data_IF_490740513759
#
_entry.id   IF_490740513759
#
_cell.length_a   1.000
_cell.length_b   1.000
_cell.length_c   1.000
_cell.angle_alpha   90.00
_cell.angle_beta   90.00
_cell.angle_gamma   90.00
#
_symmetry.space_group_name_H-M   'P 1'
#
loop_
_entity.id
_entity.type
_entity.pdbx_description
1 polymer ?
#
# COMPACT_ATOMS: atom_id res chain seq x y z
N UNK A 1 -23.68 2.35 7.68
CA UNK A 1 -22.96 2.89 6.95
C UNK A 1 -22.49 1.87 5.86
N UNK A 2 -22.49 1.57 4.39
CA UNK A 2 -22.05 0.80 3.60
C UNK A 2 -20.77 0.79 3.96
N UNK A 3 -19.94 -0.04 3.72
CA UNK A 3 -18.30 -0.04 3.93
C UNK A 3 -18.01 0.46 2.35
N UNK A 4 -17.39 1.15 2.24
CA UNK A 4 -16.32 1.39 0.72
C UNK A 4 -16.18 0.14 0.55
N UNK A 5 -16.12 -0.24 -0.90
CA UNK A 5 -15.53 -1.18 -1.71
C UNK A 5 -13.81 -1.10 -1.67
N UNK A 6 -12.70 -2.04 -1.27
CA UNK A 6 -11.79 -1.81 -1.10
C UNK A 6 -10.89 -3.37 -1.77
N UNK A 7 -10.17 -2.35 -3.13
CA UNK A 7 -9.94 -3.27 -4.19
C UNK A 7 -8.26 -3.27 -4.05
N UNK A 8 -7.20 -4.80 -3.60
CA UNK A 8 -6.09 -4.45 -3.84
C UNK A 8 -5.61 -5.03 -5.21
N UNK A 9 -4.56 -4.37 -6.08
CA UNK A 9 -4.46 -4.89 -7.28
C UNK A 9 -2.94 -5.12 -7.39
N UNK A 10 -2.52 -6.47 -7.79
CA UNK A 10 -0.96 -6.98 -8.02
C UNK A 10 -0.93 -6.74 -9.24
N UNK A 11 0.48 -5.77 -9.88
CA UNK A 11 0.03 -5.85 -11.29
C UNK A 11 2.14 -6.01 -11.29
N UNK A 12 2.46 -7.32 -12.24
CA UNK A 12 3.62 -8.15 -12.58
C UNK A 12 3.71 -8.80 -11.68
N UNK A 13 4.87 -9.71 -11.84
CA UNK A 13 5.42 -10.76 -10.78
C UNK A 13 5.59 -10.20 -9.52
N UNK A 14 5.67 -9.59 -9.21
CA UNK A 14 6.40 -9.23 -7.79
C UNK A 14 4.94 -8.79 -6.95
N UNK A 15 4.07 -7.63 -7.79
CA UNK A 15 2.77 -6.99 -7.78
C UNK A 15 2.23 -8.00 -7.08
N UNK A 16 1.71 -9.06 -8.50
CA UNK A 16 1.00 -10.10 -8.11
C UNK A 16 1.42 -10.98 -6.27
N UNK A 17 2.78 -11.08 -6.11
CA UNK A 17 2.93 -11.93 -4.89
C UNK A 17 2.94 -11.30 -3.72
N UNK A 18 2.99 -9.81 -3.69
CA UNK A 18 2.75 -8.98 -2.62
C UNK A 18 1.14 -8.79 -2.53
N UNK A 19 0.44 -8.58 -3.34
CA UNK A 19 -0.85 -8.06 -3.63
C UNK A 19 -1.59 -9.67 -3.04
N UNK A 20 -0.98 -10.89 -3.29
CA UNK A 20 -1.53 -12.29 -2.25
C UNK A 20 -1.51 -12.22 -0.72
N UNK A 21 0.09 -12.00 -0.50
CA UNK A 21 0.25 -12.25 0.90
C UNK A 21 -0.30 -10.68 1.38
N UNK A 22 -1.09 -9.91 0.83
CA UNK A 22 -1.51 -8.65 1.71
C UNK A 22 -3.38 -8.88 1.70
N UNK A 23 -3.31 -10.04 0.95
CA UNK A 23 -5.14 -9.74 0.62
C UNK A 23 -4.93 -10.93 2.04
N UNK A 24 -4.65 -12.02 1.65
CA UNK A 24 -4.73 -13.25 3.12
C UNK A 24 -4.32 -12.65 4.62
N UNK A 25 -4.10 -11.17 4.48
CA UNK A 25 -4.16 -10.51 6.25
C UNK A 25 -5.18 -9.51 6.03
N UNK A 26 -6.32 -9.22 5.20
CA UNK A 26 -7.14 -8.39 4.98
C UNK A 26 -8.40 -9.41 5.58
N UNK A 27 -8.48 -10.56 5.66
CA UNK A 27 -9.77 -10.95 6.34
C UNK A 27 -10.90 -10.99 5.23
N UNK A 28 -11.13 -10.66 4.24
CA UNK A 28 -12.46 -10.29 3.58
C UNK A 28 -12.64 -8.77 3.56
N UNK A 29 -11.63 -8.41 3.79
CA UNK A 29 -11.97 -6.71 3.73
C UNK A 29 -12.03 -6.37 2.47
N UNK A 30 -11.32 -6.71 1.38
CA UNK A 30 -11.01 -6.49 0.51
C UNK A 30 -11.22 -7.17 -0.78
N UNK A 31 -11.26 -6.99 -2.02
CA UNK A 31 -11.10 -7.65 -2.99
C UNK A 31 -9.71 -7.92 -3.77
N UNK A 32 -9.58 -8.81 -4.60
CA UNK A 32 -8.29 -9.18 -5.18
C UNK A 32 -7.95 -9.19 -6.47
N UNK A 33 -7.28 -8.74 -7.45
CA UNK A 33 -7.02 -8.65 -8.81
C UNK A 33 -5.67 -8.64 -8.96
N UNK A 34 -5.43 -9.63 -9.84
CA UNK A 34 -4.10 -9.57 -10.19
C UNK A 34 -3.83 -9.47 -11.89
N UNK A 35 -2.61 -8.78 -12.18
CA UNK A 35 -2.24 -8.48 -13.22
C UNK A 35 -1.14 -8.82 -13.81
N UNK A 36 -0.94 -9.82 -14.94
CA UNK A 36 0.47 -10.12 -15.22
C UNK A 36 0.34 -10.21 -16.72
N UNK A 37 1.50 -11.00 -17.65
CA UNK A 37 2.00 -11.22 -18.61
C UNK A 37 2.38 -12.55 -18.63
N UNK A 38 2.74 -13.14 -17.45
CA UNK A 38 3.20 -14.44 -16.97
C UNK A 38 1.95 -15.07 -16.13
N UNK A 39 1.33 -16.04 -16.89
CA UNK A 39 0.01 -16.96 -15.84
C UNK A 39 0.68 -17.73 -14.71
N UNK A 40 1.93 -18.02 -14.72
CA UNK A 40 2.56 -18.40 -13.13
C UNK A 40 3.12 -17.49 -12.13
N UNK A 41 2.20 -16.16 -12.77
CA UNK A 41 2.46 -14.73 -11.75
C UNK A 41 0.82 -15.72 -10.69
N UNK A 42 -0.24 -16.06 -11.02
CA UNK A 42 -1.10 -16.01 -10.92
C UNK A 42 -1.24 -17.58 -9.87
N UNK A 43 -1.64 -17.03 -8.41
CA UNK A 43 -1.68 -18.35 -7.43
C UNK A 43 -2.84 -19.21 -6.94
N UNK A 44 -2.88 -20.12 -7.30
CA UNK A 44 -4.51 -20.80 -7.09
C UNK A 44 -4.56 -20.64 -5.61
N UNK A 45 -4.21 -20.30 -4.89
CA UNK A 45 -4.63 -20.22 -3.46
C UNK A 45 -5.33 -19.39 -3.04
N UNK A 46 -5.42 -18.22 -3.68
CA UNK A 46 -6.38 -16.96 -3.59
C UNK A 46 -7.50 -16.76 -4.48
N UNK A 47 -8.86 -16.57 -3.43
CA UNK A 47 -9.92 -15.82 -4.50
C UNK A 47 -9.88 -14.47 -4.95
N UNK A 48 -8.98 -14.41 -6.18
CA UNK A 48 -8.73 -13.73 -7.00
C UNK A 48 -9.49 -12.99 -8.67
N UNK A 49 -9.62 -12.05 -8.91
CA UNK A 49 -9.83 -11.79 -10.21
C UNK A 49 -8.54 -11.88 -10.72
N UNK A 50 -8.34 -12.66 -12.02
CA UNK A 50 -7.29 -12.75 -12.98
C UNK A 50 -7.56 -11.64 -13.92
N UNK A 51 -6.03 -11.10 -14.69
CA UNK A 51 -5.89 -10.49 -16.17
C UNK A 51 -4.95 -10.85 -16.73
N UNK A 52 -4.82 -11.41 -17.47
CA UNK A 52 -3.77 -12.16 -17.89
C UNK A 52 -3.92 -11.21 -19.28
N UNK A 53 -2.59 -10.25 -19.58
CA UNK A 53 -2.15 -9.67 -20.55
C UNK A 53 -1.55 -10.29 -21.90
N UNK A 54 -1.42 -11.46 -22.36
CA UNK A 54 -1.15 -12.31 -23.41
C UNK A 54 -2.06 -12.48 -24.01
N UNK A 55 -2.49 -12.01 -25.04
CA UNK A 55 -3.93 -12.64 -25.97
C UNK A 55 -3.69 -14.07 -26.75
N UNK A 56 -1.89 -13.53 -26.67
CA UNK A 56 -1.68 -14.96 -28.33
C UNK A 56 -1.41 -16.37 -27.42
N UNK A 57 -0.57 -16.70 -26.56
CA UNK A 57 -0.16 -17.68 -25.79
C UNK A 57 1.17 -18.07 -26.04
N UNK A 58 2.01 -17.16 -26.31
CA UNK A 58 3.18 -17.15 -27.35
C UNK A 58 4.05 -16.65 -26.44
N UNK A 59 3.94 -15.57 -25.53
CA UNK A 59 5.74 -14.96 -25.09
C UNK A 59 5.31 -14.94 -23.33
N UNK A 60 5.89 -15.95 -22.73
CA UNK A 60 5.81 -15.56 -21.41
C UNK A 60 6.53 -14.39 -20.51
N UNK A 61 5.61 -13.50 -20.40
CA UNK A 61 5.87 -11.96 -20.26
C UNK A 61 6.10 -10.88 -21.17
N UNK A 62 6.01 -9.73 -20.33
CA UNK A 62 6.33 -8.51 -21.32
C UNK A 62 7.31 -8.23 -21.77
N UNK A 63 8.79 -9.03 -21.32
CA UNK A 63 10.02 -9.30 -21.62
C UNK A 63 10.51 -7.67 -21.38
N UNK A 64 10.49 -7.01 -20.42
CA UNK A 64 10.91 -5.80 -19.86
C UNK A 64 10.43 -4.21 -21.03
N UNK A 65 9.50 -4.77 -21.68
CA UNK A 65 8.98 -3.72 -22.72
C UNK A 65 7.91 -3.56 -21.98
N UNK A 66 7.59 -1.76 -21.41
CA UNK A 66 6.48 -1.10 -20.88
C UNK A 66 5.71 -1.10 -21.63
N UNK A 67 5.72 -0.65 -22.97
CA UNK A 67 4.89 -0.16 -23.69
C UNK A 67 3.85 -1.20 -24.31
N UNK A 68 4.48 -2.60 -24.46
CA UNK A 68 3.88 -3.62 -24.97
C UNK A 68 2.71 -3.99 -23.81
N UNK A 69 3.18 -4.03 -22.72
CA UNK A 69 1.78 -4.33 -21.45
C UNK A 69 1.07 -3.14 -21.67
N UNK A 70 1.61 -1.83 -21.85
CA UNK A 70 0.29 -1.18 -21.82
C UNK A 70 -0.22 -1.34 -22.74
N UNK A 71 -0.21 -1.58 -23.64
CA UNK A 71 -0.70 -2.00 -25.12
C UNK A 71 -1.80 -3.14 -25.00
N UNK A 72 -1.34 -4.23 -24.43
CA UNK A 72 -2.03 -5.39 -24.16
C UNK A 72 -3.16 -5.46 -22.89
N UNK A 73 -2.80 -4.53 -21.71
CA UNK A 73 -3.82 -3.92 -21.06
C UNK A 73 -4.83 -3.04 -21.65
N UNK A 74 -4.48 -2.21 -22.66
CA UNK A 74 -5.78 -1.43 -23.23
C UNK A 74 -6.71 -2.27 -23.79
N UNK A 75 -6.38 -3.87 -24.64
CA UNK A 75 -7.15 -4.45 -25.06
C UNK A 75 -7.79 -4.93 -24.31
N UNK A 76 -7.46 -5.50 -22.77
CA UNK A 76 -7.66 -6.22 -21.66
C UNK A 76 -8.60 -5.44 -20.84
N UNK A 77 -8.19 -3.95 -20.99
CA UNK A 77 -8.87 -3.42 -19.03
C UNK A 77 -10.73 -3.70 -19.41
N UNK A 78 -11.18 -3.56 -20.39
CA UNK A 78 -12.49 -4.07 -20.27
C UNK A 78 -13.27 -4.83 -19.50
N UNK A 79 -12.27 -6.06 -19.46
CA UNK A 79 -12.82 -6.99 -18.62
C UNK A 79 -12.48 -6.77 -17.10
N UNK A 80 -11.91 -6.07 -16.70
CA UNK A 80 -11.96 -5.68 -15.40
C UNK A 80 -12.52 -4.05 -15.04
N UNK A 81 -13.39 -3.38 -15.75
CA UNK A 81 -12.99 -2.28 -15.96
C UNK A 81 -14.86 -1.86 -15.07
N UNK A 82 -15.78 -2.89 -14.57
CA UNK A 82 -16.67 -2.74 -13.21
C UNK A 82 -15.75 -3.24 -12.35
N UNK A 83 -14.92 -3.76 -11.68
CA UNK A 83 -14.19 -3.86 -10.59
C UNK A 83 -13.30 -2.60 -10.26
N UNK A 84 -12.71 -2.20 -11.38
CA UNK A 84 -12.16 -0.42 -10.57
C UNK A 84 -13.43 0.47 -10.70
N UNK A 85 -14.37 0.46 -11.47
CA UNK A 85 -15.58 1.41 -11.19
C UNK A 85 -16.13 1.34 -9.79
N UNK A 86 -16.19 0.18 -9.04
CA UNK A 86 -17.45 0.12 -7.89
C UNK A 86 -16.66 -0.09 -6.48
N UNK A 87 -15.04 0.56 -7.04
CA UNK A 87 -14.08 0.23 -5.77
C UNK A 87 -14.12 1.81 -5.59
N UNK A 88 -14.09 2.10 -4.19
CA UNK A 88 -13.56 3.27 -3.55
C UNK A 88 -12.30 3.74 -3.07
N UNK A 89 -11.84 2.41 -2.96
CA UNK A 89 -10.23 2.58 -2.53
C UNK A 89 -9.51 1.55 -3.21
N UNK A 90 -8.70 1.92 -4.48
CA UNK A 90 -7.61 0.72 -4.88
C UNK A 90 -5.99 0.91 -4.19
N UNK A 91 -5.92 -0.06 -4.25
CA UNK A 91 -4.37 -0.54 -3.34
C UNK A 91 -3.35 -0.92 -4.37
N UNK A 92 -2.61 -0.33 -5.34
CA UNK A 92 -1.85 -0.82 -6.16
C UNK A 92 -0.37 -1.33 -5.91
N UNK A 93 -0.12 -2.59 -5.91
CA UNK A 93 0.93 -3.10 -6.01
C UNK A 93 1.95 -3.40 -7.34
N UNK A 94 3.44 -2.91 -6.92
CA UNK A 94 3.72 -3.07 -8.26
C UNK A 94 5.70 -3.06 -7.85
N UNK A 95 6.26 -3.52 -8.59
CA UNK A 95 7.84 -3.28 -9.08
C UNK A 95 7.88 -3.00 -10.17
N UNK A 96 8.71 -1.52 -10.16
CA UNK A 96 9.22 -1.67 -11.25
C UNK A 96 10.71 -1.84 -12.47
N UNK A 97 10.57 -1.26 -13.01
CA UNK A 97 11.67 -1.91 -14.11
C UNK A 97 11.20 -3.26 -14.97
N UNK A 98 10.47 -3.66 -14.86
CA UNK A 98 10.06 -4.96 -15.59
C UNK A 98 9.14 -4.59 -16.94
N UNK A 99 8.39 -5.30 -17.72
CA UNK A 99 7.46 -4.61 -18.99
C UNK A 99 6.31 -4.04 -17.51
N UNK A 100 5.47 -5.23 -17.50
CA UNK A 100 4.11 -5.55 -16.74
C UNK A 100 3.90 -3.89 -15.74
N UNK A 101 4.67 -4.11 -14.70
CA UNK A 101 4.53 -3.53 -13.64
C UNK A 101 4.99 -1.73 -13.99
N UNK A 102 6.02 -1.87 -15.39
CA UNK A 102 6.21 -0.42 -15.41
C UNK A 102 5.28 0.00 -16.68
N UNK A 103 4.42 -0.91 -16.96
CA UNK A 103 3.75 -0.28 -18.34
C UNK A 103 2.42 -0.39 -17.98
N UNK A 104 1.23 -1.24 -17.05
CA UNK A 104 -0.11 -1.60 -17.00
C UNK A 104 0.14 -0.33 -15.88
N UNK A 105 0.65 -0.28 -14.79
CA UNK A 105 0.08 0.68 -13.37
C UNK A 105 -0.34 1.78 -13.57
N UNK A 106 0.84 2.56 -14.33
CA UNK A 106 -0.12 4.22 -14.46
C UNK A 106 -1.20 4.07 -15.33
N UNK A 107 -1.55 3.39 -16.21
CA UNK A 107 -2.96 3.38 -16.76
C UNK A 107 -4.11 2.45 -15.69
N UNK A 108 -3.66 1.92 -15.07
CA UNK A 108 -5.04 0.82 -13.75
C UNK A 108 -5.06 2.04 -12.90
N UNK A 109 -4.11 2.91 -12.60
CA UNK A 109 -4.24 4.08 -11.51
C UNK A 109 -4.92 5.38 -12.17
N UNK A 110 -4.82 5.67 -13.41
CA UNK A 110 -5.78 6.18 -13.95
C UNK A 110 -7.02 5.93 -14.24
N UNK A 111 -7.02 4.76 -14.54
CA UNK A 111 -8.71 4.19 -14.77
C UNK A 111 -9.55 4.45 -13.72
N UNK A 112 -8.70 3.89 -12.33
CA UNK A 112 -9.37 4.05 -11.05
C UNK A 112 -10.00 5.51 -10.37
N UNK A 113 -8.83 6.40 -10.74
CA UNK A 113 -8.60 7.46 -10.84
C UNK A 113 -9.58 8.37 -10.91
N UNK A 114 -10.17 8.25 -12.38
CA UNK A 114 -10.71 8.34 -13.47
C UNK A 114 -12.54 8.00 -13.17
N UNK A 115 -12.65 7.14 -12.65
CA UNK A 115 -13.60 5.82 -11.83
C UNK A 115 -14.54 6.77 -10.22
N UNK A 116 -13.32 8.05 -10.01
CA UNK A 116 -13.38 8.13 -8.48
C UNK A 116 -12.90 7.45 -7.51
N UNK A 117 -12.33 6.19 -7.87
CA UNK A 117 -11.51 6.19 -6.52
C UNK A 117 -10.63 6.67 -6.12
N UNK A 118 -10.03 6.74 -4.62
CA UNK A 118 -9.01 7.05 -4.34
C UNK A 118 -7.59 6.04 -4.22
N UNK A 119 -6.71 6.21 -4.86
CA UNK A 119 -5.12 5.48 -5.23
C UNK A 119 -4.55 5.55 -4.72
N UNK A 120 -3.92 4.73 -3.92
CA UNK A 120 -2.81 4.27 -3.39
C UNK A 120 -1.90 3.22 -4.10
N UNK A 121 -0.49 3.91 -4.49
CA UNK A 121 0.17 2.85 -5.06
C UNK A 121 1.52 2.45 -4.10
N UNK A 122 1.87 1.14 -3.98
CA UNK A 122 3.33 0.85 -3.56
C UNK A 122 4.38 0.44 -4.56
N UNK A 123 5.07 1.26 -4.76
CA UNK A 123 5.95 0.71 -5.85
C UNK A 123 7.36 0.34 -5.35
N UNK A 124 7.75 -0.41 -5.66
CA UNK A 124 9.02 -1.33 -5.29
C UNK A 124 9.92 -0.93 -6.50
N UNK A 125 11.39 -0.02 -5.82
CA UNK A 125 12.05 0.63 -6.85
C UNK A 125 13.46 -0.26 -7.19
N UNK A 126 13.84 -0.84 -8.24
CA UNK A 126 14.45 -1.32 -8.59
C UNK A 126 16.30 -1.57 -7.91
N UNK A 127 16.80 -2.58 -7.93
CA UNK A 127 18.02 -2.66 -7.33
C UNK A 127 19.31 -1.45 -7.94
N UNK A 128 20.25 -0.70 -7.38
CA UNK A 128 21.24 0.20 -7.80
C UNK A 128 21.77 -0.28 -9.26
N UNK A 129 22.25 -1.52 -8.75
CA UNK A 129 23.19 -2.56 -9.55
C UNK A 129 22.71 -3.10 -10.95
N UNK A 130 21.21 -2.73 -11.36
CA UNK A 130 20.42 -3.25 -12.24
C UNK A 130 20.17 -1.43 -13.03
N UNK A 131 21.14 -1.19 -14.02
CA UNK A 131 20.66 0.29 -14.73
C UNK A 131 19.83 0.19 -15.19
N UNK A 132 19.31 -0.77 -16.10
CA UNK A 132 18.21 -1.02 -17.26
C UNK A 132 17.28 -0.56 -16.44
N UNK A 133 17.30 -1.66 -15.54
CA UNK A 133 15.88 -1.67 -14.14
C UNK A 133 15.19 0.09 -14.12
N UNK A 134 16.59 0.23 -13.66
CA UNK A 134 16.51 2.10 -13.14
C UNK A 134 16.06 2.96 -13.98
N UNK A 135 16.49 2.10 -15.06
CA UNK A 135 15.89 3.61 -16.54
C UNK A 135 14.94 3.14 -16.65
N UNK A 136 14.15 2.12 -16.09
CA UNK A 136 12.70 1.40 -17.21
C UNK A 136 11.87 2.15 -15.54
N UNK A 137 12.51 2.30 -14.47
CA UNK A 137 11.50 2.92 -13.39
C UNK A 137 11.39 4.71 -13.28
N UNK A 138 12.40 5.47 -13.93
CA UNK A 138 12.54 6.17 -13.99
C UNK A 138 11.59 7.14 -15.00
N UNK A 139 11.52 6.13 -15.47
CA UNK A 139 10.29 7.09 -16.97
C UNK A 139 8.63 5.91 -16.20
N UNK A 140 8.61 4.92 -15.73
CA UNK A 140 7.41 4.80 -15.30
C UNK A 140 6.98 5.42 -13.92
N UNK A 141 7.82 6.08 -13.17
CA UNK A 141 7.11 6.33 -11.62
C UNK A 141 6.54 7.65 -11.75
N UNK A 142 6.64 8.66 -12.73
CA UNK A 142 6.27 10.01 -12.73
C UNK A 142 4.41 9.63 -13.54
N UNK A 143 4.52 9.30 -14.11
CA UNK A 143 2.48 9.07 -14.43
C UNK A 143 1.48 7.71 -13.55
N UNK A 144 2.92 7.21 -12.60
CA UNK A 144 1.81 7.04 -11.73
C UNK A 144 1.92 7.88 -10.11
N UNK A 145 2.92 8.34 -9.81
CA UNK A 145 2.84 9.28 -9.50
C UNK A 145 1.50 10.54 -9.14
N UNK A 146 1.49 10.59 -10.51
CA UNK A 146 0.34 11.75 -11.08
C UNK A 146 -0.89 11.19 -10.95
N UNK A 147 -0.86 9.59 -11.34
CA UNK A 147 -2.65 9.03 -11.17
C UNK A 147 -2.92 8.35 -9.86
N UNK A 148 -1.80 8.52 -8.47
CA UNK A 148 -2.22 8.33 -7.23
C UNK A 148 -2.25 9.45 -6.69
N UNK A 149 -3.27 9.34 -5.91
CA UNK A 149 -3.24 9.99 -4.30
C UNK A 149 -2.47 10.19 -3.50
N UNK A 150 -1.95 9.00 -2.97
CA UNK A 150 -0.52 8.71 -2.63
C UNK A 150 0.34 7.83 -3.39
N UNK A 151 1.81 7.83 -3.33
CA UNK A 151 2.76 6.98 -3.82
C UNK A 151 3.66 6.36 -2.79
N UNK A 152 3.68 5.44 -2.57
CA UNK A 152 4.87 5.30 -1.54
C UNK A 152 5.91 4.27 -1.90
N UNK A 153 7.20 5.07 -2.30
CA UNK A 153 8.50 4.28 -3.05
C UNK A 153 9.10 3.15 -2.05
N UNK A 154 9.11 1.73 -2.45
CA UNK A 154 9.94 0.69 -1.69
C UNK A 154 11.25 0.52 -2.03
N UNK A 155 12.49 0.50 -1.42
CA UNK A 155 13.50 0.11 -2.13
C UNK A 155 13.48 -1.40 -1.84
N UNK A 156 13.71 -1.96 -2.77
CA UNK A 156 14.04 -3.50 -3.30
C UNK A 156 15.13 -3.66 -2.40
N UNK A 157 16.01 -3.08 -2.84
CA UNK A 157 17.08 -3.19 -1.89
C UNK A 157 17.35 -3.41 -0.25
N UNK A 158 16.43 -2.27 0.47
CA UNK A 158 16.21 -2.40 1.75
C UNK A 158 15.47 -3.25 2.04
N UNK A 159 14.63 -3.90 1.44
CA UNK A 159 14.03 -4.46 1.30
C UNK A 159 14.69 -6.22 1.37
N UNK A 160 15.23 -6.06 0.46
CA UNK A 160 16.27 -7.57 0.78
C UNK A 160 17.29 -7.68 1.38
N UNK A 161 17.69 -6.83 2.20
CA UNK A 161 18.43 -6.22 2.87
C UNK A 161 17.57 -6.88 4.12
N UNK A 162 16.74 -6.41 4.85
CA UNK A 162 15.77 -6.71 5.70
C UNK A 162 15.67 -8.16 6.10
N UNK A 163 15.06 -8.56 4.73
CA UNK A 163 14.61 -10.13 4.65
C UNK A 163 15.94 -11.08 4.91
N UNK A 164 16.92 -10.77 4.42
CA UNK A 164 18.42 -11.51 5.11
C UNK A 164 18.47 -11.93 6.49
N UNK A 165 18.22 -10.70 6.95
CA UNK A 165 18.09 -10.44 8.40
C UNK A 165 17.40 -11.61 8.73
N UNK A 166 15.55 -11.68 8.45
CA UNK A 166 14.54 -12.37 9.16
C UNK A 166 14.85 -14.07 8.40
N UNK A 167 15.67 -14.46 7.52
CA UNK A 167 15.44 -15.59 6.72
C UNK A 167 14.22 -15.81 5.37
N UNK A 168 13.54 -14.51 5.41
CA UNK A 168 12.54 -14.70 4.69
C UNK A 168 12.87 -13.52 3.32
N UNK A 169 11.96 -14.75 2.32
CA UNK A 169 12.08 -14.06 1.29
C UNK A 169 11.64 -12.69 0.66
N UNK A 170 12.45 -11.98 0.38
CA UNK A 170 12.02 -10.16 0.03
C UNK A 170 10.92 -10.15 -1.05
N UNK A 171 10.98 -11.09 -1.74
CA UNK A 171 10.09 -11.43 -2.95
C UNK A 171 8.68 -11.47 -2.58
N UNK A 172 8.30 -11.94 -1.46
CA UNK A 172 7.09 -12.31 -0.84
C UNK A 172 6.94 -10.90 -0.32
N UNK A 173 7.62 -10.35 -0.08
CA UNK A 173 6.84 -8.48 0.59
C UNK A 173 6.51 -8.32 2.06
N UNK A 174 5.68 -10.19 2.06
CA UNK A 174 4.52 -10.13 3.06
C UNK A 174 4.69 -9.66 4.61
N UNK A 175 6.05 -9.85 4.94
CA UNK A 175 5.84 -9.03 6.25
C UNK A 175 5.23 -8.04 6.72
N UNK A 176 6.21 -6.91 5.65
CA UNK A 176 6.32 -5.48 5.82
C UNK A 176 5.00 -4.87 5.13
N UNK A 177 4.98 -5.19 3.81
CA UNK A 177 3.82 -4.95 3.09
C UNK A 177 2.20 -5.36 3.30
N UNK A 178 2.25 -6.23 3.46
CA UNK A 178 1.33 -7.07 3.98
C UNK A 178 0.89 -6.38 5.43
N UNK A 179 1.72 -6.14 6.14
CA UNK A 179 1.25 -5.55 7.70
C UNK A 179 0.88 -3.31 7.24
N UNK A 180 1.47 -3.11 6.21
CA UNK A 180 0.93 -2.01 6.00
C UNK A 180 -0.06 -1.78 5.42
N UNK A 181 -0.52 -2.76 4.37
CA UNK A 181 -1.53 -3.04 4.05
C UNK A 181 -2.84 -3.18 4.79
N UNK A 182 -2.76 -4.40 5.85
CA UNK A 182 -3.42 -4.61 6.64
C UNK A 182 -4.06 -3.66 7.49
N UNK A 183 -3.04 -3.19 8.02
CA UNK A 183 -3.23 -2.23 9.00
C UNK A 183 -3.96 -0.63 8.28
N UNK A 184 -4.09 -0.23 6.98
CA UNK A 184 -4.77 0.51 6.13
C UNK A 184 -6.37 0.01 6.25
N UNK A 185 -6.59 -1.32 5.29
CA UNK A 185 -7.56 -1.94 4.99
C UNK A 185 -8.41 -2.11 6.47
N UNK A 186 -7.82 -2.41 7.75
CA UNK A 186 -8.38 -2.59 8.87
C UNK A 186 -9.09 -1.27 9.24
N UNK A 187 -8.17 -0.20 9.45
CA UNK A 187 -8.36 0.79 9.62
C UNK A 187 -9.80 1.62 8.99
N UNK A 188 -9.91 1.15 7.75
CA UNK A 188 -11.64 1.78 7.01
C UNK A 188 -12.20 0.96 7.03
N UNK A 189 -11.90 -0.57 6.83
CA UNK A 189 -13.13 -1.53 6.88
C UNK A 189 -13.72 -2.18 7.87
N UNK A 190 -12.89 -1.71 8.66
CA UNK A 190 -13.71 -2.00 10.39
C UNK A 190 -13.91 -0.80 11.62
N UNK A 191 -14.95 -1.14 12.34
CA UNK A 191 -16.03 -0.04 12.98
C UNK A 191 -14.94 -0.35 14.41
N UNK A 192 -14.19 0.70 14.82
CA UNK A 192 -13.41 1.13 16.22
C UNK A 192 -14.60 1.90 17.19
N UNK A 193 -13.63 2.25 17.98
CA UNK A 193 -13.99 3.51 19.64
C UNK A 193 -14.19 4.82 18.59
N UNK A 194 -13.47 4.72 18.16
CA UNK A 194 -13.28 6.31 16.86
C UNK A 194 -13.16 5.62 15.41
N UNK A 195 -14.28 6.04 15.27
CA UNK A 195 -14.07 5.46 13.41
C UNK A 195 -13.63 6.52 12.09
N UNK A 196 -12.40 6.37 11.06
CA UNK A 196 -11.76 6.65 10.35
C UNK A 196 -12.67 5.99 8.96
N UNK A 197 -12.82 7.03 8.57
CA UNK A 197 -13.59 6.79 7.02
C UNK A 197 -12.20 7.28 5.83
N UNK A 198 -13.06 6.71 4.49
CA UNK A 198 -12.13 7.50 3.56
C UNK A 198 -12.03 8.78 2.91
N UNK A 199 -12.78 9.84 3.56
CA UNK A 199 -13.16 10.72 3.73
C UNK A 199 -12.04 11.67 4.27
N UNK A 200 -12.10 10.88 5.42
CA UNK A 200 -10.69 11.53 6.27
C UNK A 200 -9.22 11.06 5.43
N UNK A 201 -9.09 9.99 4.89
CA UNK A 201 -8.16 9.55 4.17
C UNK A 201 -8.01 10.85 3.16
N UNK A 202 -9.04 10.52 2.16
CA UNK A 202 -8.86 12.03 1.39
C UNK A 202 -8.80 13.07 1.61
N UNK A 203 -9.32 13.87 2.78
CA UNK A 203 -8.69 15.27 3.26
C UNK A 203 -7.21 14.96 3.68
N UNK A 204 -6.33 14.16 4.43
CA UNK A 204 -5.10 14.21 4.44
C UNK A 204 -4.35 13.94 3.08
N UNK A 205 -4.80 13.20 2.05
CA UNK A 205 -3.81 12.94 0.90
C UNK A 205 -4.46 13.98 0.11
N UNK A 206 -5.21 14.45 -0.05
CA UNK A 206 -5.64 15.76 -0.89
C UNK A 206 -4.46 17.24 -0.74
N UNK A 207 -3.75 17.04 0.49
CA UNK A 207 -2.72 18.15 0.37
C UNK A 207 -1.47 18.08 -0.47
N UNK A 208 -0.80 19.32 -1.01
CA UNK A 208 0.24 18.91 -1.78
C UNK A 208 1.46 19.13 -0.59
N UNK A 209 2.10 18.17 -1.85
CA UNK A 209 3.45 17.45 -1.34
C UNK A 209 3.29 16.24 -1.23
N UNK A 210 4.82 15.33 -0.79
CA UNK A 210 4.88 13.78 -0.47
C UNK A 210 4.07 13.43 0.76
N UNK A 211 3.59 12.11 0.33
CA UNK A 211 2.87 11.46 1.65
C UNK A 211 3.62 9.91 1.69
N UNK A 212 3.33 9.63 2.86
CA UNK A 212 3.52 8.35 3.22
C UNK A 212 2.81 7.68 3.88
N UNK A 213 2.43 6.44 3.97
CA UNK A 213 2.03 5.36 5.23
C UNK A 213 2.80 4.27 6.02
N UNK A 214 2.90 4.57 7.13
CA UNK A 214 3.51 3.84 8.05
C UNK A 214 3.12 3.33 9.09
N UNK A 215 3.55 2.15 9.64
CA UNK A 215 3.18 1.14 10.54
C UNK A 215 3.92 1.10 11.89
N UNK A 216 3.70 0.89 13.06
CA UNK A 216 4.58 0.59 13.93
C UNK A 216 3.72 -0.18 14.74
N UNK A 217 4.60 -1.59 15.39
CA UNK A 217 3.63 -2.61 16.41
C UNK A 217 4.59 -2.55 17.44
N UNK A 218 4.15 -2.88 18.77
CA UNK A 218 4.35 -2.65 20.00
C UNK A 218 3.74 -3.11 20.93
N UNK A 219 3.74 -2.75 22.58
CA UNK A 219 3.32 -3.34 23.73
C UNK A 219 2.51 -2.40 24.30
N UNK A 220 1.55 -2.67 25.16
CA UNK A 220 0.81 -1.69 25.94
C UNK A 220 2.06 -0.82 26.63
N UNK A 221 2.94 -2.06 27.35
CA UNK A 221 4.14 -1.68 28.34
C UNK A 221 4.81 -0.45 27.78
N UNK A 222 5.18 -0.29 26.41
CA UNK A 222 6.00 0.23 25.54
C UNK A 222 5.07 1.49 24.69
N UNK A 223 4.51 2.38 24.99
CA UNK A 223 3.87 3.20 24.13
C UNK A 223 4.54 3.42 22.81
N UNK A 224 6.02 4.26 23.46
CA UNK A 224 6.97 5.25 22.96
C UNK A 224 7.99 4.03 21.98
N UNK A 225 7.89 2.81 22.28
CA UNK A 225 8.58 1.94 21.19
C UNK A 225 7.74 2.00 19.95
N UNK A 226 6.26 1.86 20.28
CA UNK A 226 5.71 1.64 18.75
C UNK A 226 5.57 2.79 17.88
N UNK A 227 6.01 4.25 18.48
CA UNK A 227 5.81 4.85 17.58
C UNK A 227 7.48 5.05 16.94
N UNK A 228 8.57 4.82 17.97
CA UNK A 228 10.04 4.41 17.61
C UNK A 228 9.93 3.73 16.45
N UNK A 229 9.29 2.73 16.12
CA UNK A 229 9.30 1.45 15.23
C UNK A 229 8.61 2.15 14.26
N UNK A 230 7.30 2.34 14.36
CA UNK A 230 6.26 2.94 12.77
C UNK A 230 7.54 4.30 12.15
N UNK A 231 7.99 4.92 12.86
CA UNK A 231 9.20 5.95 12.28
C UNK A 231 10.18 5.73 12.10
N UNK A 232 11.14 4.10 12.03
CA UNK A 232 11.98 3.88 11.72
C UNK A 232 11.83 2.22 10.88
N UNK A 233 10.12 2.35 10.20
CA UNK A 233 9.62 1.71 9.53
C UNK A 233 10.90 1.48 8.46
N UNK A 234 11.10 0.12 7.56
CA UNK A 234 12.16 -0.19 6.41
C UNK A 234 10.93 0.32 5.47
N UNK A 235 9.81 0.78 5.07
CA UNK A 235 9.37 0.87 3.84
C UNK A 235 9.64 2.55 3.55
N UNK A 236 9.30 3.33 5.11
CA UNK A 236 9.80 4.82 4.94
C UNK A 236 10.98 5.16 4.28
N UNK A 237 10.95 5.80 3.50
CA UNK A 237 12.30 6.43 2.90
C UNK A 237 12.29 8.12 3.30
N UNK A 238 11.40 8.53 3.47
CA UNK A 238 11.17 9.99 3.97
C UNK A 238 10.61 10.11 5.22
N UNK A 239 11.64 10.77 6.04
CA UNK A 239 11.24 11.89 7.10
C UNK A 239 9.52 12.35 7.23
N UNK A 240 8.79 11.92 8.00
CA UNK A 240 8.08 12.48 8.41
C UNK A 240 7.79 14.03 9.24
N UNK A 241 8.80 14.46 9.39
CA UNK A 241 8.75 15.86 10.39
C UNK A 241 8.58 16.98 9.55
N UNK A 242 7.80 17.85 9.92
CA UNK A 242 7.22 19.29 9.46
C UNK A 242 5.99 18.87 8.52
N UNK A 243 5.38 17.66 8.74
CA UNK A 243 4.46 16.88 7.56
C UNK A 243 2.88 17.85 8.43
N UNK A 244 1.96 18.29 7.11
CA UNK A 244 0.85 19.24 7.24
C UNK A 244 -0.16 18.53 7.34
N UNK A 245 -0.52 17.72 7.47
CA UNK A 245 -1.52 16.22 7.36
C UNK A 245 -1.16 15.21 7.82
N UNK A 246 -2.07 14.54 8.89
CA UNK A 246 -1.82 13.63 9.29
C UNK A 246 -3.16 12.69 9.93
N UNK A 247 -3.56 11.39 9.37
CA UNK A 247 -4.59 10.85 9.75
C UNK A 247 -3.83 9.19 10.56
N UNK A 248 -4.15 9.15 11.75
CA UNK A 248 -3.53 8.52 12.89
C UNK A 248 -4.42 7.30 13.41
N UNK A 249 -4.61 6.09 12.69
CA UNK A 249 -5.23 4.75 13.99
C UNK A 249 -4.32 4.63 14.96
N UNK A 250 -4.62 4.34 16.29
CA UNK A 250 -4.17 3.30 17.13
C UNK A 250 -4.82 1.77 17.46
N UNK A 251 -4.06 1.18 17.18
CA UNK A 251 -5.37 -0.37 17.46
C UNK A 251 -4.68 -0.74 18.91
N UNK A 252 -5.01 -1.48 19.80
CA UNK A 252 -4.72 -2.18 20.67
C UNK A 252 -6.01 -3.54 21.37
N UNK A 253 -5.37 -4.22 22.25
CA UNK A 253 -6.60 -5.15 22.86
C UNK A 253 -7.28 -4.40 24.05
N UNK A 254 -8.18 -5.17 24.51
CA UNK A 254 -9.53 -4.77 26.06
C UNK A 254 -8.67 -3.91 26.72
N UNK A 255 -7.02 -4.05 26.85
CA UNK A 255 -6.41 -3.09 28.06
C UNK A 255 -5.58 -1.85 27.27
N UNK A 256 -5.72 -1.54 26.25
CA UNK A 256 -5.68 -0.65 25.66
C UNK A 256 -6.27 0.91 26.61
N UNK A 257 -5.78 1.62 26.79
CA UNK A 257 -6.46 2.50 27.89
C UNK A 257 -6.54 4.14 27.24
N UNK A 258 -7.05 4.89 27.38
CA UNK A 258 -6.36 6.53 26.81
C UNK A 258 -5.41 6.79 27.22
N UNK A 259 -4.72 6.45 28.20
CA UNK A 259 -3.22 6.83 28.40
C UNK A 259 -2.64 6.15 27.60
N UNK A 260 -2.98 5.27 27.11
CA UNK A 260 -1.75 5.05 25.39
C UNK A 260 -2.33 5.29 24.80
N UNK A 261 -3.36 5.57 23.84
CA UNK A 261 -4.02 6.75 22.74
C UNK A 261 -3.43 7.61 22.61
N UNK A 262 -3.24 8.59 23.92
CA UNK A 262 -3.13 9.73 24.56
C UNK A 262 -1.17 9.89 24.11
N UNK A 263 -0.40 9.15 24.84
CA UNK A 263 1.08 8.99 24.90
C UNK A 263 1.24 8.44 23.54
N UNK A 264 0.65 7.80 22.61
CA UNK A 264 1.33 7.35 20.91
C UNK A 264 1.09 8.41 20.27
N UNK A 265 -0.28 9.20 20.45
CA UNK A 265 -0.47 9.92 19.52
C UNK A 265 0.10 11.18 19.39
N UNK A 266 0.17 11.93 20.78
CA UNK A 266 1.32 12.84 21.07
C UNK A 266 2.83 12.60 20.91
N UNK A 267 3.50 11.53 21.07
CA UNK A 267 4.91 11.34 20.75
C UNK A 267 4.29 11.55 19.28
N UNK A 268 3.62 10.49 18.48
CA UNK A 268 3.88 10.79 16.97
C UNK A 268 3.93 11.98 16.70
N UNK A 269 2.72 12.94 16.62
CA UNK A 269 2.52 14.28 16.42
C UNK A 269 3.45 15.33 16.68
N UNK A 270 4.15 15.48 17.92
CA UNK A 270 5.53 16.02 18.61
C UNK A 270 6.32 16.66 17.44
N UNK A 271 6.72 16.05 16.57
CA UNK A 271 7.69 16.54 15.08
C UNK A 271 7.11 16.78 14.06
N UNK A 272 5.45 16.28 13.93
CA UNK A 272 4.58 17.62 12.75
C UNK A 272 4.93 18.85 12.69
N UNK A 273 4.22 19.66 11.69
CA UNK A 273 4.05 21.23 11.61
C UNK A 273 3.46 21.21 12.97
N UNK A 274 3.32 22.46 13.48
CA UNK A 274 2.26 23.03 14.54
C UNK A 274 0.77 23.45 13.74
N UNK A 275 1.02 23.69 12.37
CA UNK A 275 -0.29 24.09 11.81
C UNK A 275 -0.83 22.44 10.93
N UNK A 276 -0.17 21.08 11.40
CA UNK A 276 -1.07 20.07 11.14
C UNK A 276 -2.17 19.62 11.39
N UNK A 277 -2.40 19.52 10.63
CA UNK A 277 -4.04 18.61 11.17
C UNK A 277 -3.98 17.55 10.94
N UNK A 278 -4.43 16.95 12.36
CA UNK A 278 -4.52 15.54 12.76
C UNK A 278 -5.79 15.24 13.08
N UNK A 279 -6.01 14.24 12.06
CA UNK A 279 -6.97 12.97 12.18
C UNK A 279 -6.97 11.95 13.50
N UNK A 280 -7.33 11.50 14.33
CA UNK A 280 -7.21 10.14 14.90
C UNK A 280 -8.17 9.91 15.10
N UNK A 281 -8.26 8.32 15.22
CA UNK A 281 -8.56 6.99 14.77
C UNK A 281 -8.30 5.98 16.23
N UNK A 282 -9.24 5.31 16.89
CA UNK A 282 -8.73 4.23 18.10
C UNK A 282 -9.55 2.92 17.69
N UNK A 283 -9.27 1.71 17.88
CA UNK A 283 -9.85 0.47 18.00
C UNK A 283 -9.23 -0.10 18.61
N UNK A 284 -10.57 -1.41 19.58
CA UNK A 284 -9.44 -2.23 20.24
C UNK A 284 -10.32 -3.44 19.64
N UNK A 285 -9.62 -4.64 19.98
CA UNK A 285 -9.50 -5.99 19.31
C UNK A 285 -9.32 -7.24 19.92
N UNK A 286 -9.91 -8.15 20.75
CA UNK A 286 -9.79 -9.01 21.13
C UNK A 286 -8.52 -9.81 21.00
N UNK A 287 -7.80 -10.30 19.29
CA UNK A 287 -7.04 -10.46 19.29
C UNK A 287 -5.67 -9.59 19.24
N UNK A 288 -5.79 -8.28 19.83
CA UNK A 288 -4.67 -7.49 20.17
C UNK A 288 -4.32 -7.33 21.54
N UNK A 289 -4.70 -8.33 22.57
CA UNK A 289 -4.22 -8.03 24.04
C UNK A 289 -2.77 -8.21 24.27
N UNK A 290 -2.39 -7.16 25.17
CA UNK A 290 -1.57 -6.61 25.49
C UNK A 290 -0.27 -5.78 23.99
N UNK A 291 -1.05 -5.68 23.35
CA UNK A 291 -0.33 -5.14 21.88
C UNK A 291 -0.74 -4.07 21.59
N UNK A 292 0.03 -3.38 20.99
CA UNK A 292 -0.59 -1.66 20.31
C UNK A 292 -0.43 -2.31 18.77
N UNK A 293 -0.69 -1.14 18.08
CA UNK A 293 -0.43 -0.54 16.83
C UNK A 293 -0.54 0.51 16.13
N UNK A 294 -0.01 1.64 15.84
CA UNK A 294 0.09 2.50 15.16
C UNK A 294 0.07 2.11 13.35
N UNK A 295 -1.13 2.75 12.59
CA UNK A 295 -0.95 3.28 11.65
C UNK A 295 -0.96 4.60 11.19
N UNK A 296 -0.33 5.46 10.24
CA UNK A 296 -0.20 6.24 10.23
C UNK A 296 -0.06 7.07 8.42
N UNK A 297 -1.39 7.89 7.92
CA UNK A 297 -0.98 8.24 7.02
C UNK A 297 -0.34 9.94 6.93
N UNK A 298 0.65 10.01 6.48
CA UNK A 298 1.12 11.34 6.86
C UNK A 298 1.61 11.81 5.22
N UNK A 299 1.23 13.49 5.11
CA UNK A 299 1.10 14.16 3.84
C UNK A 299 1.62 15.86 4.49
N UNK A 300 2.01 16.27 2.67
CA UNK A 300 2.76 17.56 3.05
C UNK A 300 3.74 17.50 3.00
N UNK A 301 4.34 16.97 2.74
CA UNK A 301 5.94 16.52 3.43
C UNK A 301 7.10 17.36 2.40
#
# INVERSE_FOLDING_TARGET
MEQGSILIVGVGGIGCKWSGGAHDKCQQLAELLMIDADESSFTSEHEAHCLHLDASGSARGAAALPNLAAHRLNEGIANISSLLETSELVILLTALGGGTGSGATAEIAAKSRDSGSLVISIVGIPFAEQPLRCAIAEKALPPIERNSDLCIRVSLERLAWQARHRNSDWKLGSEWIGELIEGLVTTLGRVGKINLDLMDLRTVVGRPGNATLIVGNGTTDDPDGVVKMARNSPLSEISVDGAKGCLIQVEGGPDMTLGHLNRVSEAFVSTLDNDCQVILGARASEDMAGRLRLVAVVSGL
#
